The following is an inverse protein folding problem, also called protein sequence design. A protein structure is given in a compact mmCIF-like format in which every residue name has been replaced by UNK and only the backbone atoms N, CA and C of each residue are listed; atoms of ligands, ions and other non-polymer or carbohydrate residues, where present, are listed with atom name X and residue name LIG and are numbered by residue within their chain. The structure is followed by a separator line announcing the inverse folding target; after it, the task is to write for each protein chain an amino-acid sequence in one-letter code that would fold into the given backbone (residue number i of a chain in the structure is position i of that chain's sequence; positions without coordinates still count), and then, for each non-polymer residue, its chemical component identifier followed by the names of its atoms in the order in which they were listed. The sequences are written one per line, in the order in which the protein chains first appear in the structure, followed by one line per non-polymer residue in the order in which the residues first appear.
data_IF_797006418375
#
_entry.id   IF_797006418375
#
_cell.length_a   1.000
_cell.length_b   1.000
_cell.length_c   1.000
_cell.angle_alpha   90.00
_cell.angle_beta   90.00
_cell.angle_gamma   90.00
#
_symmetry.space_group_name_H-M   'P 1'
#
loop_
_entity.id
_entity.type
_entity.pdbx_description
1 polymer ?
#
# COMPACT_ATOMS: atom_id res chain seq x y z
N UNK A 1 -3.25 22.50 22.18
CA UNK A 1 -2.76 21.30 21.06
C UNK A 1 -3.67 21.41 19.98
N UNK A 2 -3.43 21.38 18.90
CA UNK A 2 -4.44 20.98 18.21
C UNK A 2 -3.69 19.06 18.17
N UNK A 3 -5.03 18.94 17.97
CA UNK A 3 -4.93 16.97 17.36
C UNK A 3 -4.64 16.82 15.98
N UNK A 4 -3.88 15.87 15.47
CA UNK A 4 -3.28 15.98 14.58
C UNK A 4 -3.84 14.37 14.08
N UNK A 5 -5.05 14.11 13.17
CA UNK A 5 -5.45 12.95 12.48
C UNK A 5 -4.70 12.38 11.19
N UNK A 6 -3.85 11.37 10.82
CA UNK A 6 -2.73 10.44 10.33
C UNK A 6 -3.96 9.69 9.66
N UNK A 7 -3.88 9.47 8.78
CA UNK A 7 -4.71 8.61 7.42
C UNK A 7 -3.36 8.64 6.77
N UNK A 8 -2.93 6.68 6.28
CA UNK A 8 -2.00 6.06 4.97
C UNK A 8 -2.63 5.39 3.87
N UNK A 9 -2.02 5.75 2.93
CA UNK A 9 -2.05 4.95 2.12
C UNK A 9 -3.98 4.04 1.59
N UNK A 10 -4.49 5.28 1.35
CA UNK A 10 -5.77 5.44 0.55
C UNK A 10 -6.00 4.38 -0.86
N UNK A 11 -5.31 4.90 -1.62
CA UNK A 11 -5.23 3.69 -2.50
C UNK A 11 -6.57 3.92 -3.66
N UNK A 12 -7.41 5.35 -3.23
CA UNK A 12 -8.43 5.39 -3.96
C UNK A 12 -8.04 5.52 -5.57
N UNK A 13 -9.36 4.86 -6.11
CA UNK A 13 -9.28 4.44 -7.62
C UNK A 13 -8.48 3.28 -8.23
N UNK A 14 -8.19 2.18 -7.03
CA UNK A 14 -7.49 0.90 -7.50
C UNK A 14 -8.17 0.34 -8.42
N UNK A 15 -7.79 -0.21 -9.38
CA UNK A 15 -8.77 -1.31 -10.30
C UNK A 15 -7.92 -2.70 -10.31
N UNK A 16 -6.78 -2.94 -10.14
CA UNK A 16 -6.36 -4.29 -10.02
C UNK A 16 -6.58 -5.52 -9.71
N UNK A 17 -7.12 -5.08 -8.67
CA UNK A 17 -8.29 -6.08 -7.55
C UNK A 17 -9.55 -6.37 -7.93
N UNK A 18 -10.17 -5.46 -8.87
CA UNK A 18 -11.90 -5.45 -8.87
C UNK A 18 -11.95 -6.35 -10.22
N UNK A 19 -11.36 -6.80 -10.61
CA UNK A 19 -11.50 -7.39 -12.19
C UNK A 19 -11.55 -6.70 -13.25
N UNK A 20 -12.21 -7.08 -14.17
CA UNK A 20 -12.39 -6.81 -15.63
C UNK A 20 -13.01 -6.15 -16.09
N UNK A 21 -14.48 -5.98 -15.22
CA UNK A 21 -15.71 -5.21 -15.54
C UNK A 21 -15.74 -4.19 -15.29
N UNK A 22 -16.49 -2.71 -15.84
CA UNK A 22 -16.93 -1.87 -15.60
C UNK A 22 -17.19 -1.86 -14.31
N UNK A 23 -18.60 -2.68 -14.28
CA UNK A 23 -19.13 -2.44 -12.43
C UNK A 23 -18.81 -3.29 -11.47
N UNK A 24 -17.04 -4.22 -11.74
CA UNK A 24 -16.94 -4.15 -10.66
C UNK A 24 -15.83 -3.62 -9.79
N UNK A 25 -15.35 -3.22 -10.66
CA UNK A 25 -13.93 -1.61 -10.52
C UNK A 25 -14.84 -0.28 -10.26
N UNK A 26 -16.44 0.29 -10.51
CA UNK A 26 -16.74 1.13 -10.18
C UNK A 26 -17.54 0.76 -8.51
N UNK A 27 -17.86 -0.96 -8.30
CA UNK A 27 -18.34 -1.04 -7.12
C UNK A 27 -17.45 -0.63 -6.31
N UNK A 28 -16.03 -1.28 -6.33
CA UNK A 28 -14.69 -1.49 -5.27
C UNK A 28 -14.68 0.07 -5.11
N UNK A 29 -14.84 1.05 -6.43
CA UNK A 29 -14.48 2.58 -5.89
C UNK A 29 -15.65 2.89 -5.33
N UNK A 30 -16.34 2.56 -5.31
CA UNK A 30 -17.68 3.14 -3.86
C UNK A 30 -17.54 2.98 -2.91
N UNK A 31 -17.44 1.68 -2.27
CA UNK A 31 -16.73 1.22 -1.27
C UNK A 31 -15.42 1.91 -1.05
N UNK A 32 -14.66 2.31 -1.28
CA UNK A 32 -13.35 3.33 -1.05
C UNK A 32 -13.54 4.08 -0.89
N UNK A 33 -14.47 5.02 -1.69
CA UNK A 33 -14.97 6.64 -1.49
C UNK A 33 -15.77 7.03 -0.08
N UNK A 34 -16.89 5.72 0.38
CA UNK A 34 -17.59 5.86 1.44
C UNK A 34 -16.54 5.52 2.86
N UNK A 35 -16.00 4.57 2.58
CA UNK A 35 -14.72 4.29 3.61
C UNK A 35 -13.67 5.59 4.04
N UNK A 36 -12.79 6.40 2.64
CA UNK A 36 -12.51 7.59 2.67
C UNK A 36 -13.71 8.54 3.28
N UNK A 37 -14.76 8.81 2.93
CA UNK A 37 -15.75 9.94 3.96
C UNK A 37 -15.54 9.86 5.40
N UNK A 38 -16.06 8.07 5.75
CA UNK A 38 -15.98 8.07 7.26
C UNK A 38 -14.56 8.52 8.15
N UNK A 39 -13.64 8.37 6.89
CA UNK A 39 -12.54 8.82 7.69
C UNK A 39 -12.08 10.31 7.69
N UNK A 40 -12.82 10.83 6.61
CA UNK A 40 -12.43 12.31 7.24
C UNK A 40 -13.49 12.63 8.23
N UNK A 41 -14.70 12.17 8.58
CA UNK A 41 -15.65 12.32 9.33
C UNK A 41 -15.49 11.77 10.83
N UNK A 42 -14.09 10.42 10.98
CA UNK A 42 -13.70 10.54 11.77
C UNK A 42 -12.43 11.64 12.46
N UNK A 43 -11.75 12.10 11.39
CA UNK A 43 -10.98 13.31 11.47
C UNK A 43 -11.72 14.95 11.82
N UNK A 44 -12.38 14.90 12.07
CA UNK A 44 -13.71 16.39 12.45
C UNK A 44 -12.89 16.78 13.40
N UNK A 45 -12.47 18.14 13.53
CA UNK A 45 -12.34 19.21 14.59
C UNK A 45 -10.70 18.80 14.84
N UNK A 46 -10.27 18.21 14.16
CA UNK A 46 -8.52 18.21 13.93
C UNK A 46 -8.03 18.64 12.99
N UNK A 47 -6.53 18.52 12.75
CA UNK A 47 -5.67 18.95 11.50
C UNK A 47 -5.68 17.65 11.58
N UNK A 48 -5.41 16.94 9.50
CA UNK A 48 -5.28 16.32 9.20
C UNK A 48 -4.25 16.10 8.23
N UNK A 49 -3.68 15.20 8.20
CA UNK A 49 -2.39 14.42 7.26
C UNK A 49 -2.92 13.33 6.75
N UNK A 50 -2.90 13.29 5.02
CA UNK A 50 -3.23 12.16 4.30
C UNK A 50 -1.26 11.41 4.35
N UNK A 51 -0.55 10.72 4.69
CA UNK A 51 0.53 10.60 4.67
C UNK A 51 1.41 9.54 3.58
N UNK A 52 0.78 9.96 2.32
CA UNK A 52 1.10 9.24 1.01
C UNK A 52 -0.02 8.15 0.55
N UNK A 53 0.08 7.81 -0.75
CA UNK A 53 -0.57 6.96 -1.54
C UNK A 53 -2.13 7.46 -1.61
N UNK A 54 -2.07 8.37 -1.95
CA UNK A 54 -4.13 8.70 -1.55
C UNK A 54 -4.35 8.19 -3.09
N UNK A 55 -4.11 8.09 -4.03
CA UNK A 55 -4.32 7.42 -4.97
C UNK A 55 -3.41 6.51 -5.60
N UNK A 56 -4.11 5.21 -5.87
CA UNK A 56 -3.60 3.90 -6.61
C UNK A 56 -2.39 3.87 -6.75
N UNK A 57 -2.67 5.19 -8.49
CA UNK A 57 -1.55 5.19 -9.49
C UNK A 57 -1.44 6.63 -10.16
N UNK A 58 0.18 6.87 -10.65
CA UNK A 58 0.01 8.15 -10.79
C UNK A 58 -1.26 8.67 -11.71
N UNK A 59 -2.03 7.93 -12.39
CA UNK A 59 -3.37 8.76 -13.64
C UNK A 59 -4.32 7.69 -12.83
N UNK A 60 -5.38 7.79 -12.46
CA UNK A 60 -6.71 7.64 -11.42
C UNK A 60 -7.84 7.93 -12.60
N UNK A 61 -8.94 7.11 -13.06
CA UNK A 61 -9.92 7.67 -13.78
C UNK A 61 -10.50 9.86 -12.97
N UNK A 62 -10.50 10.41 -13.92
CA UNK A 62 -11.42 11.78 -13.57
C UNK A 62 -12.04 11.53 -12.63
N UNK A 63 -13.09 10.85 -12.84
CA UNK A 63 -14.38 10.70 -11.89
C UNK A 63 -13.82 10.79 -10.47
N UNK A 64 -13.01 9.96 -10.43
CA UNK A 64 -12.80 9.75 -9.31
C UNK A 64 -11.52 10.67 -8.22
N UNK A 65 -10.83 11.63 -9.18
CA UNK A 65 -9.99 12.73 -9.17
C UNK A 65 -10.80 13.76 -8.62
N UNK A 66 -12.13 14.07 -9.20
CA UNK A 66 -13.02 14.79 -8.52
C UNK A 66 -13.97 14.56 -7.85
N UNK A 67 -14.39 13.79 -7.17
CA UNK A 67 -15.09 12.87 -6.50
C UNK A 67 -14.32 13.34 -5.25
N UNK A 68 -12.85 12.86 -5.19
CA UNK A 68 -11.95 13.00 -4.14
C UNK A 68 -11.71 14.53 -3.87
N UNK A 69 -11.62 15.34 -4.93
CA UNK A 69 -11.37 17.01 -4.65
C UNK A 69 -12.77 17.15 -3.87
N UNK A 70 -13.80 16.93 -4.57
CA UNK A 70 -15.49 17.06 -3.16
C UNK A 70 -15.32 17.18 -2.27
N UNK A 71 -14.91 16.05 -2.08
CA UNK A 71 -15.12 15.49 -0.29
C UNK A 71 -13.72 16.04 0.64
N UNK A 72 -12.51 16.01 -0.14
CA UNK A 72 -11.70 17.15 0.98
C UNK A 72 -12.04 18.45 0.76
N UNK A 73 -12.62 19.30 -0.26
CA UNK A 73 -13.04 20.68 -0.45
C UNK A 73 -14.11 20.73 0.50
N UNK A 74 -14.74 19.63 0.64
CA UNK A 74 -15.65 19.83 1.76
C UNK A 74 -15.34 20.19 3.23
N UNK A 75 -14.65 18.72 3.08
CA UNK A 75 -13.96 19.04 4.59
C UNK A 75 -13.34 20.05 4.79
N UNK A 76 -12.37 20.41 4.10
CA UNK A 76 -11.62 21.76 4.50
C UNK A 76 -12.54 23.22 4.58
N UNK A 77 -13.78 23.18 4.12
CA UNK A 77 -14.94 24.38 4.67
C UNK A 77 -15.82 24.00 6.05
N UNK A 78 -15.97 22.62 6.10
CA UNK A 78 -16.35 22.35 7.56
C UNK A 78 -15.68 22.72 8.86
N UNK A 79 -14.55 22.53 8.49
CA UNK A 79 -13.08 22.49 9.13
C UNK A 79 -11.58 23.20 9.56
N UNK A 80 -12.79 24.90 9.04
CA UNK A 80 -12.02 25.99 8.49
C UNK A 80 -10.81 26.06 9.75
N UNK A 81 -10.68 25.80 10.77
CA UNK A 81 -9.51 26.23 11.90
C UNK A 81 -9.05 25.06 12.09
N UNK A 82 -8.84 24.23 10.90
CA UNK A 82 -7.92 23.22 11.09
C UNK A 82 -6.87 22.94 9.78
N UNK A 83 -5.89 22.30 9.40
CA UNK A 83 -5.51 22.01 8.56
C UNK A 83 -5.38 20.63 8.23
N UNK A 84 -5.05 20.89 6.38
CA UNK A 84 -5.23 19.55 5.93
C UNK A 84 -3.76 19.61 5.16
N UNK A 85 -3.24 18.50 5.18
CA UNK A 85 -1.99 18.62 5.20
C UNK A 85 -1.83 17.19 4.21
N UNK A 86 -1.48 17.34 2.49
CA UNK A 86 -1.29 15.69 1.62
C UNK A 86 0.28 16.05 1.61
N UNK A 87 0.52 14.65 1.88
CA UNK A 87 1.72 14.30 1.42
C UNK A 87 2.09 13.29 0.33
N UNK A 88 3.14 13.53 -0.69
CA UNK A 88 2.73 12.33 -1.67
C UNK A 88 3.66 11.23 -1.44
N UNK A 89 2.91 10.23 -1.71
CA UNK A 89 3.41 8.63 -1.87
C UNK A 89 4.04 8.30 -2.77
N UNK A 90 4.45 7.28 -3.17
CA UNK A 90 5.37 6.33 -4.40
C UNK A 90 3.89 6.35 -5.68
N UNK A 91 2.98 6.40 -4.87
CA UNK A 91 2.07 6.28 -6.55
C UNK A 91 1.44 7.56 -7.29
N UNK A 92 1.16 8.34 -6.21
CA UNK A 92 0.87 9.60 -6.38
C UNK A 92 2.26 10.66 -7.27
N UNK A 93 3.03 10.23 -7.14
CA UNK A 93 3.86 10.81 -8.15
C UNK A 93 4.99 10.30 -9.33
N UNK A 94 5.17 11.07 -9.89
CA UNK A 94 5.37 10.68 -11.62
C UNK A 94 6.75 10.43 -11.19
N UNK A 95 7.90 9.53 -12.39
CA UNK A 95 9.34 9.69 -12.54
C UNK A 95 9.74 10.42 -14.06
N UNK A 96 8.37 10.63 -14.47
CA UNK A 96 8.77 11.99 -15.49
C UNK A 96 8.35 13.05 -14.86
N UNK A 97 8.45 14.34 -14.91
CA UNK A 97 8.86 15.49 -14.51
C UNK A 97 7.92 16.15 -15.20
N UNK A 98 7.69 15.98 -16.89
CA UNK A 98 6.56 16.37 -17.79
C UNK A 98 5.17 16.05 -17.66
N UNK A 99 4.93 15.35 -16.82
CA UNK A 99 3.48 14.50 -16.81
C UNK A 99 2.89 15.26 -15.50
N UNK A 100 1.79 15.43 -15.01
CA UNK A 100 0.79 15.62 -14.14
C UNK A 100 0.48 14.75 -13.86
N UNK A 101 0.54 14.06 -12.17
CA UNK A 101 -0.06 13.19 -11.51
C UNK A 101 -1.61 13.25 -11.02
N UNK A 102 -2.66 12.47 -10.35
CA UNK A 102 -3.85 12.42 -10.68
C UNK A 102 -3.58 13.95 -8.57
N UNK A 103 -2.69 13.53 -8.19
CA UNK A 103 -2.26 14.03 -6.78
C UNK A 103 -1.95 15.17 -7.19
N UNK A 104 -1.34 15.28 -8.17
CA UNK A 104 -0.75 17.16 -8.44
C UNK A 104 -1.83 17.85 -9.27
N UNK A 105 -2.77 17.06 -9.91
CA UNK A 105 -4.17 18.03 -10.40
C UNK A 105 -4.88 18.28 -9.24
N UNK A 106 -5.19 17.29 -7.94
CA UNK A 106 -5.78 17.70 -6.92
C UNK A 106 -5.86 18.70 -6.21
N UNK A 107 -3.90 18.70 -5.83
CA UNK A 107 -3.45 19.42 -4.96
C UNK A 107 -3.38 21.54 -5.28
N UNK A 108 -3.73 21.70 -7.23
CA UNK A 108 -3.53 22.61 -7.77
C UNK A 108 -5.20 23.14 -8.07
N UNK A 109 -6.25 21.90 -7.91
CA UNK A 109 -7.67 22.38 -8.28
C UNK A 109 -7.73 22.83 -6.48
N UNK A 110 -7.77 21.94 -5.29
CA UNK A 110 -7.40 22.71 -4.42
C UNK A 110 -6.72 24.26 -4.08
N UNK A 111 -5.53 24.13 -4.55
CA UNK A 111 -4.69 25.63 -4.52
C UNK A 111 -5.40 26.85 -5.33
N UNK A 112 -6.01 26.32 -6.24
CA UNK A 112 -7.30 27.24 -7.40
C UNK A 112 -8.58 27.70 -6.18
N UNK A 113 -9.19 26.53 -5.65
CA UNK A 113 -10.21 27.45 -4.57
C UNK A 113 -9.79 27.72 -3.28
N UNK A 114 -8.44 27.93 -3.16
CA UNK A 114 -8.12 28.37 -1.75
C UNK A 114 -7.90 29.80 -2.19
N UNK A 115 -7.72 30.25 -3.54
CA UNK A 115 -7.03 31.48 -4.27
C UNK A 115 -8.70 32.42 -3.90
N UNK A 116 -9.81 32.04 -3.60
CA UNK A 116 -11.37 32.22 -3.83
C UNK A 116 -12.00 32.17 -2.32
N UNK A 117 -11.59 31.89 -1.29
CA UNK A 117 -12.37 31.00 -0.31
C UNK A 117 -11.14 31.00 1.20
N UNK A 118 -11.59 32.24 1.94
CA UNK A 118 -10.46 32.63 2.96
C UNK A 118 -10.43 30.98 4.00
N UNK A 119 -11.50 30.44 4.14
CA UNK A 119 -11.55 29.09 5.10
C UNK A 119 -11.06 27.79 4.24
N UNK A 120 -10.12 28.23 3.41
CA UNK A 120 -9.21 27.17 2.98
C UNK A 120 -7.64 27.65 3.31
N UNK A 121 -7.51 28.62 4.15
CA UNK A 121 -6.27 28.90 4.58
C UNK A 121 -5.01 27.84 5.10
N UNK A 122 -5.88 26.96 6.24
CA UNK A 122 -5.11 26.03 6.53
C UNK A 122 -4.68 24.28 5.63
N UNK A 123 -4.46 24.55 4.44
CA UNK A 123 -3.80 23.91 3.53
C UNK A 123 -2.74 23.72 3.36
N UNK A 124 -1.38 22.48 3.53
CA UNK A 124 -0.58 22.50 3.02
C UNK A 124 0.16 21.08 2.22
N UNK A 125 0.57 21.23 1.32
CA UNK A 125 1.07 20.22 0.17
C UNK A 125 2.66 20.05 0.12
N UNK A 126 2.95 18.60 0.48
CA UNK A 126 4.35 17.98 0.81
C UNK A 126 4.72 17.17 -0.43
N UNK A 127 5.25 17.34 -1.11
CA UNK A 127 5.32 16.98 -2.64
C UNK A 127 6.77 16.18 -3.04
N UNK A 128 7.79 17.06 -1.98
CA UNK A 128 9.34 17.49 -2.54
C UNK A 128 10.39 17.64 -0.87
N UNK A 129 10.61 17.21 -0.80
CA UNK A 129 11.59 17.22 0.61
C UNK A 129 11.63 17.24 1.71
N UNK A 130 11.39 18.39 3.23
CA UNK A 130 11.54 18.10 4.29
C UNK A 130 10.14 19.20 4.60
N UNK A 131 9.29 18.89 4.81
CA UNK A 131 8.35 20.07 5.48
C UNK A 131 8.55 20.25 7.31
N UNK A 132 9.02 21.17 7.80
CA UNK A 132 8.43 21.35 8.94
C UNK A 132 7.70 22.34 9.77
N UNK A 133 6.94 21.46 10.34
CA UNK A 133 5.65 22.00 11.31
C UNK A 133 6.05 22.35 12.66
N UNK A 134 5.11 23.00 13.69
CA UNK A 134 5.62 23.32 14.76
C UNK A 134 6.39 22.50 15.72
N UNK A 135 5.81 21.07 15.49
CA UNK A 135 6.19 19.85 16.68
C UNK A 135 6.84 18.52 15.92
N UNK A 136 6.18 18.42 14.72
CA UNK A 136 6.45 17.27 13.78
C UNK A 136 7.25 18.02 12.70
N UNK A 137 7.82 17.15 11.39
CA UNK A 137 8.11 17.47 10.25
C UNK A 137 7.04 16.33 9.40
N UNK A 138 7.58 16.49 7.87
CA UNK A 138 7.19 15.41 7.17
C UNK A 138 7.95 15.30 5.73
N UNK A 139 8.45 14.23 5.81
CA UNK A 139 9.00 13.86 4.29
C UNK A 139 8.26 12.82 3.56
N UNK A 140 8.00 13.07 2.43
CA UNK A 140 7.15 12.53 1.28
C UNK A 140 7.84 11.66 0.76
N UNK A 141 7.23 10.56 -0.29
CA UNK A 141 8.22 10.11 -1.33
C UNK A 141 8.86 10.33 -1.90
N UNK A 142 10.71 10.48 -1.89
CA UNK A 142 11.45 10.50 -2.67
C UNK A 142 12.12 10.31 -3.72
N UNK A 143 12.74 10.93 -4.97
CA UNK A 143 12.67 10.49 -6.08
C UNK A 143 13.79 9.20 -5.92
N UNK A 144 14.68 9.09 -4.92
CA UNK A 144 15.86 7.80 -4.86
C UNK A 144 15.86 8.12 -3.53
N UNK A 145 16.76 7.55 -3.05
CA UNK A 145 17.39 7.28 -1.89
C UNK A 145 18.27 8.35 -1.30
N UNK A 146 19.27 7.85 -2.24
CA UNK A 146 20.13 9.93 -1.92
C UNK A 146 19.04 10.72 -1.19
N UNK A 147 18.53 11.25 -2.14
CA UNK A 147 17.63 12.45 -1.88
C UNK A 147 17.26 12.06 -0.47
N UNK A 148 16.18 11.11 -0.18
CA UNK A 148 15.74 10.73 0.96
C UNK A 148 16.45 10.87 2.26
N UNK A 149 17.93 10.29 1.97
CA UNK A 149 18.91 9.86 3.23
C UNK A 149 19.20 11.60 3.30
N UNK A 150 19.60 12.96 2.23
CA UNK A 150 20.11 13.71 2.82
C UNK A 150 18.73 14.71 3.39
N UNK A 151 17.40 14.22 3.43
CA UNK A 151 16.51 15.08 3.84
C UNK A 151 16.23 14.50 5.30
N UNK A 152 16.38 13.48 5.26
CA UNK A 152 16.69 12.46 6.83
C UNK A 152 17.81 13.37 7.71
N UNK A 153 18.71 13.56 6.94
CA UNK A 153 19.77 14.63 7.67
C UNK A 153 19.44 16.06 8.46
N UNK A 154 18.93 16.42 7.82
CA UNK A 154 18.37 17.93 7.63
C UNK A 154 17.46 17.51 9.01
N UNK A 155 16.64 16.63 8.89
CA UNK A 155 15.56 16.43 10.17
C UNK A 155 16.29 15.89 11.33
N UNK A 156 17.36 15.41 10.92
CA UNK A 156 18.37 15.05 12.64
C UNK A 156 18.78 16.77 12.99
N UNK A 157 18.49 17.70 12.18
CA UNK A 157 18.76 18.69 13.04
C UNK A 157 18.13 19.56 13.80
N UNK A 158 16.53 19.11 13.09
CA UNK A 158 15.31 19.84 13.96
C UNK A 158 15.14 19.46 15.05
N UNK A 159 14.13 20.39 15.92
CA UNK A 159 13.62 20.10 16.86
C UNK A 159 12.17 19.66 17.52
N UNK A 160 12.07 18.77 16.49
CA UNK A 160 11.08 18.04 16.34
C UNK A 160 11.17 16.58 17.40
N UNK A 161 9.47 16.73 17.44
CA UNK A 161 9.01 15.25 18.56
C UNK A 161 8.19 14.18 17.55
N UNK A 162 7.91 14.13 16.11
CA UNK A 162 7.30 12.77 15.36
C UNK A 162 8.39 13.52 13.92
N UNK A 163 8.37 12.77 13.39
CA UNK A 163 8.46 12.48 11.92
C UNK A 163 7.80 11.57 11.22
N UNK A 164 7.23 12.26 10.07
CA UNK A 164 6.14 11.17 9.28
C UNK A 164 6.72 11.43 8.23
N UNK A 165 7.02 9.77 7.43
CA UNK A 165 7.89 9.37 6.68
C UNK A 165 6.76 8.19 5.16
N UNK A 166 7.10 8.61 4.51
CA UNK A 166 6.59 7.06 3.22
C UNK A 166 7.74 6.46 2.83
N UNK A 167 8.07 5.21 3.27
CA UNK A 167 9.15 4.94 3.14
C UNK A 167 8.48 3.05 3.75
N UNK A 168 9.39 2.29 3.42
CA UNK A 168 9.84 0.50 4.18
C UNK A 168 10.51 1.09 5.24
N UNK A 169 10.59 0.04 6.18
CA UNK A 169 11.08 -0.11 7.46
C UNK A 169 12.37 -0.95 7.79
N UNK A 170 13.61 -1.39 7.50
CA UNK A 170 14.43 -2.06 7.66
C UNK A 170 14.23 -3.82 6.71
N UNK A 171 13.68 -3.05 5.48
CA UNK A 171 13.84 -3.79 4.06
C UNK A 171 14.93 -3.72 3.26
N UNK A 172 15.41 -4.97 3.20
CA UNK A 172 16.71 -4.69 2.88
C UNK A 172 16.71 -4.73 1.15
N UNK A 173 15.15 -5.81 0.70
CA UNK A 173 14.95 -6.09 -0.78
C UNK A 173 14.29 -4.99 -1.26
N UNK A 174 13.72 -4.13 -0.54
CA UNK A 174 13.46 -2.57 -1.53
C UNK A 174 14.22 -2.00 -1.39
N UNK A 175 15.20 -1.74 -0.94
CA UNK A 175 16.90 -1.20 -1.00
C UNK A 175 17.31 -0.88 -2.20
N UNK A 176 17.12 -2.59 -3.16
CA UNK A 176 17.51 -2.50 -4.33
C UNK A 176 16.82 -2.44 -5.33
N UNK A 177 15.62 -1.64 -5.00
CA UNK A 177 14.44 -1.23 -6.21
C UNK A 177 14.55 -0.06 -5.93
N UNK A 178 15.00 1.00 -7.02
CA UNK A 178 14.56 2.27 -7.80
C UNK A 178 12.95 3.06 -6.80
N UNK A 179 12.32 1.98 -6.94
CA UNK A 179 10.78 2.20 -6.61
C UNK A 179 10.13 2.21 -5.27
N UNK A 180 11.22 1.62 -4.06
CA UNK A 180 10.79 1.67 -2.30
C UNK A 180 12.21 2.65 -1.68
N UNK A 181 11.91 3.51 -1.22
CA UNK A 181 13.04 4.18 -0.03
C UNK A 181 12.55 2.91 1.01
N UNK A 182 14.06 2.95 1.36
CA UNK A 182 13.75 2.22 2.67
C UNK A 182 14.78 3.28 4.01
N UNK A 183 14.33 2.75 5.18
CA UNK A 183 14.33 4.16 6.61
C UNK A 183 15.02 2.36 6.82
N UNK A 184 16.53 2.54 7.44
CA UNK A 184 17.39 1.53 8.20
C UNK A 184 17.10 1.82 9.57
N UNK A 185 17.28 0.16 10.29
CA UNK A 185 17.39 0.29 11.23
C UNK A 185 18.29 1.29 12.65
N UNK A 186 19.77 1.33 11.54
CA UNK A 186 20.38 2.14 12.09
C UNK A 186 19.73 3.85 12.28
N UNK A 187 19.29 3.82 11.09
CA UNK A 187 18.99 5.26 10.91
C UNK A 187 17.43 6.09 11.77
N UNK A 188 16.84 4.83 12.11
CA UNK A 188 15.46 4.66 13.11
C UNK A 188 16.64 4.86 14.35
N UNK A 189 17.34 4.27 14.78
CA UNK A 189 18.23 4.52 16.30
C UNK A 189 18.65 6.00 16.13
N UNK A 190 19.08 6.58 15.49
CA UNK A 190 19.76 8.05 15.64
C UNK A 190 18.18 9.08 15.99
N UNK A 191 16.99 8.61 15.46
CA UNK A 191 16.04 9.72 15.89
C UNK A 191 15.58 8.94 16.89
N UNK A 192 15.39 7.75 17.50
CA UNK A 192 15.96 7.19 18.92
C UNK A 192 16.25 7.76 20.11
N UNK A 193 17.21 8.26 19.77
CA UNK A 193 18.76 9.00 20.15
C UNK A 193 18.30 10.87 20.63
N UNK A 194 17.74 10.82 20.09
CA UNK A 194 17.00 12.39 19.87
C UNK A 194 15.76 12.13 20.59
N UNK A 195 14.81 11.00 20.93
CA UNK A 195 13.56 11.12 21.25
C UNK A 195 12.29 11.52 20.49
N UNK A 196 12.72 11.40 18.78
CA UNK A 196 12.12 11.60 17.73
C UNK A 196 11.23 10.06 17.80
N UNK A 197 9.66 9.88 17.64
CA UNK A 197 9.09 8.92 17.19
C UNK A 197 8.88 9.31 15.62
N UNK A 198 9.12 7.92 14.96
CA UNK A 198 8.85 7.92 13.32
C UNK A 198 7.54 7.27 13.18
N UNK A 199 7.10 7.98 12.24
CA UNK A 199 5.67 7.04 11.60
C UNK A 199 5.23 7.21 10.26
N UNK A 200 5.24 5.73 9.84
CA UNK A 200 5.55 5.48 8.16
C UNK A 200 4.09 5.09 7.96
N UNK A 201 4.46 5.34 6.79
CA UNK A 201 3.02 5.00 5.74
C UNK A 201 4.15 4.18 4.65
N UNK A 202 3.18 3.54 3.55
CA UNK A 202 3.77 3.26 2.61
C UNK A 202 3.00 1.16 2.68
N UNK A 203 3.73 0.49 4.14
CA UNK A 203 3.66 -0.45 4.53
C UNK A 203 2.14 -0.66 4.57
N UNK A 204 1.44 -1.72 4.20
CA UNK A 204 -0.12 -1.86 4.56
C UNK A 204 -0.71 -2.60 5.88
N UNK A 205 0.59 -3.16 6.32
CA UNK A 205 0.55 -3.84 7.88
C UNK A 205 1.13 -3.35 8.81
N UNK A 206 0.02 -2.82 9.85
CA UNK A 206 0.72 -2.19 10.78
C UNK A 206 1.45 -3.25 11.98
N UNK A 207 2.13 -2.40 12.04
CA UNK A 207 3.85 -2.82 13.22
C UNK A 207 4.36 -1.89 14.03
N UNK A 208 4.80 -2.11 15.05
CA UNK A 208 5.49 -1.22 16.10
C UNK A 208 6.99 -1.90 16.32
N UNK A 209 7.87 -1.28 16.71
CA UNK A 209 9.51 -1.52 16.59
C UNK A 209 9.65 -0.06 17.42
N UNK A 210 10.33 -0.19 18.49
CA UNK A 210 11.16 0.97 18.97
C UNK A 210 10.27 2.00 19.14
N UNK A 211 10.96 2.90 18.16
CA UNK A 211 10.28 4.77 18.14
C UNK A 211 9.27 4.58 16.66
N UNK A 212 9.82 2.84 15.77
CA UNK A 212 9.13 3.42 14.50
C UNK A 212 7.50 2.70 15.00
N UNK A 213 6.96 3.43 14.09
CA UNK A 213 5.06 3.36 14.54
C UNK A 213 4.74 2.96 13.12
N UNK A 214 4.63 1.69 12.36
CA UNK A 214 3.80 1.70 10.76
C UNK A 214 2.36 1.75 11.41
N UNK A 215 1.81 2.34 10.69
CA UNK A 215 -0.13 2.12 10.86
C UNK A 215 -0.86 2.00 10.13
N UNK A 216 0.01 1.22 8.91
CA UNK A 216 -0.74 0.86 7.94
C UNK A 216 -2.16 1.44 6.91
N UNK A 217 -2.19 0.92 6.00
CA UNK A 217 -3.51 1.38 5.37
C UNK A 217 -4.84 0.96 6.12
N UNK A 218 -5.41 2.48 6.11
CA UNK A 218 -6.91 1.77 6.83
C UNK A 218 -8.09 1.65 5.87
N UNK A 219 -8.02 1.81 4.64
CA UNK A 219 -8.71 1.15 2.92
C UNK A 219 -8.32 0.26 2.44
N UNK A 220 -8.52 -1.04 2.93
CA UNK A 220 -8.20 -2.32 1.82
C UNK A 220 -8.60 -1.76 0.72
N UNK A 221 -6.99 -1.75 -0.20
CA UNK A 221 -7.17 -2.06 -1.76
C UNK A 221 -7.10 -3.33 -2.17
N UNK A 222 -6.82 -4.22 -1.43
CA UNK A 222 -6.67 -5.58 -1.99
C UNK A 222 -7.18 -6.94 -1.05
N UNK A 223 -7.54 -8.05 -1.15
CA UNK A 223 -7.83 -8.71 -0.63
C UNK A 223 -6.21 -9.39 0.71
N UNK A 224 -5.11 -9.09 -0.01
CA UNK A 224 -4.32 -9.01 0.88
C UNK A 224 -3.79 -8.41 2.02
N UNK A 225 -4.69 -7.24 1.54
CA UNK A 225 -4.77 -6.34 3.12
C UNK A 225 -6.14 -6.43 4.23
N UNK A 226 -6.74 -7.69 4.15
CA UNK A 226 -7.31 -8.34 4.78
C UNK A 226 -7.18 -9.82 5.25
N UNK A 227 -6.10 -10.29 5.36
CA UNK A 227 -5.67 -11.46 5.68
C UNK A 227 -5.21 -12.04 6.84
N UNK A 228 -5.44 -10.74 7.64
CA UNK A 228 -4.94 -11.49 9.21
C UNK A 228 -6.18 -10.70 9.73
N UNK A 229 -7.68 -11.73 10.07
CA UNK A 229 -8.46 -10.90 10.80
C UNK A 229 -8.73 -10.53 12.06
N UNK A 230 -7.30 -11.03 12.95
CA UNK A 230 -7.16 -10.51 14.09
C UNK A 230 -6.58 -8.75 14.15
N UNK A 231 -6.52 -8.61 13.06
CA UNK A 231 -5.63 -6.86 13.10
C UNK A 231 -6.74 -6.08 12.24
N UNK A 232 -7.76 -5.54 13.21
CA UNK A 232 -8.21 -4.42 13.02
C UNK A 232 -7.42 -3.13 12.14
N UNK A 233 -8.27 -2.62 10.94
CA UNK A 233 -7.76 -1.28 10.43
C UNK A 233 -7.76 -0.06 11.14
N UNK A 234 -6.63 0.62 11.57
CA UNK A 234 -6.32 1.75 12.21
C UNK A 234 -6.29 3.14 11.97
N UNK A 235 -6.11 4.29 12.32
CA UNK A 235 -5.97 5.22 11.92
C UNK A 235 -5.43 5.83 13.02
N UNK A 236 -4.25 6.68 13.21
CA UNK A 236 -3.94 7.31 14.16
C UNK A 236 -3.92 8.61 14.90
N UNK A 237 -3.61 9.46 16.03
CA UNK A 237 -3.90 10.58 16.14
C UNK A 237 -3.10 11.09 17.10
N UNK A 238 -2.64 12.30 16.43
CA UNK A 238 -1.42 12.80 17.54
C UNK A 238 -1.69 13.98 18.32
N UNK A 239 -1.26 13.86 19.64
CA UNK A 239 -1.71 14.70 20.27
C UNK A 239 -0.29 15.31 21.33
N UNK A 240 0.20 16.36 20.56
CA UNK A 240 1.41 16.79 21.44
C UNK A 240 2.67 15.55 20.73
N UNK A 241 3.07 14.52 22.34
CA UNK A 241 3.69 13.81 21.65
C UNK A 241 3.11 12.37 21.56
N UNK A 242 1.94 12.20 21.80
CA UNK A 242 1.31 11.09 21.96
C UNK A 242 0.59 10.42 20.59
N UNK A 243 0.83 9.29 20.76
CA UNK A 243 0.19 8.52 19.18
C UNK A 243 -0.57 7.68 19.79
N UNK A 244 -1.78 7.73 19.65
CA UNK A 244 -2.93 7.03 19.75
C UNK A 244 -3.56 6.22 18.55
N UNK A 245 -3.85 5.11 18.67
CA UNK A 245 -4.46 4.48 17.71
C UNK A 245 -5.80 4.20 17.71
N UNK A 246 -6.85 4.51 16.61
CA UNK A 246 -8.12 4.20 16.62
C UNK A 246 -8.57 3.19 15.78
N UNK A 247 -9.07 2.41 16.18
CA UNK A 247 -9.83 0.87 15.64
C UNK A 247 -10.89 1.80 14.19
N UNK A 248 -10.48 1.18 13.07
CA UNK A 248 -11.32 1.86 11.89
C UNK A 248 -11.58 0.68 11.22
N UNK A 249 -13.54 0.55 11.10
CA UNK A 249 -14.42 -0.86 10.35
C UNK A 249 -14.46 -0.13 9.10
N UNK A 250 -14.29 -0.84 7.98
CA UNK A 250 -14.51 -0.26 6.93
C UNK A 250 -16.53 -0.64 6.72
N UNK A 251 -16.65 0.24 5.97
CA UNK A 251 -18.25 0.62 5.90
C UNK A 251 -18.43 -0.60 5.22
N UNK A 252 -18.12 -1.42 3.97
CA UNK A 252 -18.42 -2.22 3.02
C UNK A 252 -17.10 -3.29 3.06
N UNK A 253 -17.29 -4.51 3.95
CA UNK A 253 -16.33 -5.48 3.89
C UNK A 253 -16.83 -6.05 2.24
N UNK A 254 -16.35 -5.55 1.33
CA UNK A 254 -16.59 -6.11 0.16
C UNK A 254 -15.45 -7.55 0.17
N UNK A 255 -14.38 -7.97 0.76
CA UNK A 255 -13.28 -8.83 0.64
C UNK A 255 -13.98 -10.25 1.42
N UNK A 256 -13.03 -11.11 1.01
CA UNK A 256 -13.31 -12.52 1.76
C UNK A 256 -11.81 -13.56 1.21
N UNK A 257 -11.71 -14.03 2.21
CA UNK A 257 -10.84 -15.21 1.96
C UNK A 257 -11.50 -16.45 2.29
N UNK A 258 -11.38 -17.90 1.64
CA UNK A 258 -11.94 -18.66 1.68
C UNK A 258 -11.33 -19.79 1.37
N UNK A 259 -11.57 -21.13 2.27
CA UNK A 259 -10.74 -22.21 1.97
C UNK A 259 -11.52 -23.03 1.28
N UNK A 260 -10.94 -23.75 -0.07
CA UNK A 260 -11.22 -24.72 -1.23
C UNK A 260 -12.33 -25.28 -0.98
N UNK A 261 -12.19 -26.13 0.61
CA UNK A 261 -12.76 -27.02 1.09
C UNK A 261 -14.29 -26.69 1.09
N UNK A 262 -14.52 -25.13 1.63
CA UNK A 262 -15.86 -24.69 2.42
C UNK A 262 -17.23 -24.98 1.31
N UNK A 263 -18.21 -25.25 1.92
CA UNK A 263 -19.32 -25.56 1.45
C UNK A 263 -20.09 -24.54 0.49
N UNK A 264 -19.97 -23.66 1.57
CA UNK A 264 -20.84 -22.58 0.86
C UNK A 264 -19.78 -21.06 0.81
N UNK A 265 -19.71 -20.42 -0.06
CA UNK A 265 -19.42 -18.86 -0.31
C UNK A 265 -19.69 -18.32 0.36
N UNK A 266 -19.35 -17.06 1.21
CA UNK A 266 -19.48 -15.66 1.70
C UNK A 266 -20.26 -14.94 0.62
N UNK A 267 -21.30 -13.97 1.39
CA UNK A 267 -21.77 -12.79 0.34
C UNK A 267 -20.87 -12.02 0.08
N UNK A 268 -19.94 -11.52 -0.17
CA UNK A 268 -18.90 -10.61 -1.16
C UNK A 268 -18.78 -10.86 -1.98
N UNK A 269 -17.86 -9.69 -2.32
CA UNK A 269 -18.31 -9.72 -3.57
C UNK A 269 -16.57 -9.61 -4.42
N UNK A 270 -15.51 -9.56 -3.59
CA UNK A 270 -14.00 -10.07 -4.08
C UNK A 270 -13.86 -11.18 -3.15
N UNK A 271 -13.49 -12.22 -3.41
CA UNK A 271 -13.17 -13.40 -2.80
C UNK A 271 -12.06 -14.30 -3.65
N UNK A 272 -10.97 -14.84 -2.78
CA UNK A 272 -9.88 -15.20 -2.38
C UNK A 272 -9.91 -16.53 -2.35
N UNK A 273 -9.79 -17.89 -2.74
CA UNK A 273 -10.10 -19.22 -2.88
C UNK A 273 -8.52 -19.49 -2.23
N UNK A 274 -8.51 -20.04 -1.17
CA UNK A 274 -6.98 -20.31 -0.82
C UNK A 274 -6.92 -22.27 0.37
N UNK A 275 -6.28 -22.56 0.87
CA UNK A 275 -6.22 -23.39 0.83
C UNK A 275 -5.14 -24.64 0.20
N UNK A 276 -4.78 -26.03 1.01
CA UNK A 276 -3.79 -26.91 0.55
C UNK A 276 -4.75 -28.03 -0.43
N UNK A 277 -4.41 -28.40 -1.30
CA UNK A 277 -4.67 -29.70 -2.52
C UNK A 277 -3.57 -30.10 -3.19
N UNK A 278 -3.52 -31.40 -2.98
CA UNK A 278 -2.78 -32.65 -3.45
C UNK A 278 -3.05 -32.45 -5.72
N UNK A 279 -2.33 -33.21 -6.02
CA UNK A 279 -2.19 -32.75 -7.33
C UNK A 279 -3.59 -33.87 -7.75
N UNK A 280 -4.12 -34.60 -7.26
CA UNK A 280 -5.18 -35.80 -7.71
C UNK A 280 -6.15 -34.88 -7.67
N UNK A 281 -6.27 -33.66 -6.43
CA UNK A 281 -7.91 -32.99 -6.30
C UNK A 281 -7.71 -31.53 -7.13
N UNK A 282 -6.30 -31.18 -7.93
CA UNK A 282 -6.40 -30.02 -8.65
C UNK A 282 -7.51 -29.91 -9.37
N UNK A 283 -7.87 -30.56 -10.09
CA UNK A 283 -9.22 -30.68 -10.99
C UNK A 283 -10.31 -30.80 -10.43
N UNK A 284 -10.40 -31.16 -9.05
CA UNK A 284 -11.87 -31.29 -8.46
C UNK A 284 -12.06 -28.90 -8.19
N UNK A 285 -10.93 -28.69 -7.49
CA UNK A 285 -10.23 -27.13 -7.32
C UNK A 285 -10.99 -26.65 -8.21
N UNK A 286 -10.33 -26.57 -9.59
CA UNK A 286 -10.39 -26.03 -10.61
C UNK A 286 -12.30 -25.90 -10.94
N UNK A 287 -13.01 -26.89 -10.77
CA UNK A 287 -13.94 -27.14 -11.20
C UNK A 287 -15.17 -26.53 -10.25
N UNK A 288 -14.56 -26.55 -8.85
CA UNK A 288 -15.27 -25.77 -7.35
C UNK A 288 -15.08 -24.46 -8.07
N UNK A 289 -14.16 -23.68 -8.32
CA UNK A 289 -14.30 -22.61 -8.45
C UNK A 289 -14.72 -22.03 -9.69
N UNK A 290 -14.69 -22.83 -10.55
CA UNK A 290 -15.43 -22.63 -11.98
C UNK A 290 -17.06 -22.49 -11.48
N UNK A 291 -17.73 -23.37 -10.49
CA UNK A 291 -19.19 -23.94 -10.34
C UNK A 291 -19.39 -22.43 -9.72
N UNK A 292 -18.96 -21.93 -8.66
CA UNK A 292 -18.97 -21.12 -7.68
C UNK A 292 -18.71 -19.79 -8.27
N UNK A 293 -18.22 -19.53 -9.84
CA UNK A 293 -18.00 -18.24 -10.71
C UNK A 293 -19.59 -18.48 -11.74
N UNK A 294 -20.02 -19.12 -11.60
CA UNK A 294 -21.21 -19.29 -12.18
C UNK A 294 -22.53 -19.50 -11.22
N UNK A 295 -21.97 -19.63 -10.07
CA UNK A 295 -23.73 -19.81 -9.30
C UNK A 295 -24.04 -18.71 -8.14
N UNK A 296 -22.98 -18.02 -7.85
CA UNK A 296 -22.30 -16.43 -6.87
C UNK A 296 -22.47 -15.40 -7.65
N UNK A 297 -23.34 -14.15 -6.98
CA UNK A 297 -23.47 -13.43 -7.23
C UNK A 297 -22.15 -12.22 -6.73
N UNK A 298 -20.81 -12.84 -6.62
CA UNK A 298 -19.22 -12.25 -6.85
C UNK A 298 -19.05 -12.08 -7.77
N UNK A 299 -18.13 -10.74 -7.68
CA UNK A 299 -17.41 -9.94 -9.08
C UNK A 299 -16.47 -10.58 -9.45
N UNK A 300 -15.64 -11.20 -8.61
CA UNK A 300 -14.11 -11.71 -9.13
C UNK A 300 -14.27 -12.61 -7.67
N UNK A 301 -13.84 -13.84 -8.14
CA UNK A 301 -13.42 -14.96 -7.20
C UNK A 301 -11.90 -15.55 -8.30
N UNK A 302 -10.92 -15.33 -7.17
CA UNK A 302 -9.34 -15.67 -7.28
C UNK A 302 -9.02 -16.65 -7.11
N UNK A 303 -8.33 -18.01 -8.04
CA UNK A 303 -8.07 -18.84 -7.01
C UNK A 303 -6.21 -19.00 -6.69
N UNK A 304 -6.02 -19.11 -5.51
CA UNK A 304 -4.67 -18.88 -4.86
C UNK A 304 -4.69 -20.78 -3.89
N UNK A 305 -5.34 -21.61 -4.51
CA UNK A 305 -4.84 -22.92 -3.81
C UNK A 305 -3.22 -23.46 -4.14
N UNK A 306 -3.02 -23.44 -2.94
CA UNK A 306 -1.51 -23.96 -3.47
C UNK A 306 -1.53 -25.56 -3.44
N UNK A 307 -1.19 -26.24 -4.63
CA UNK A 307 -1.32 -27.76 -4.90
C UNK A 307 0.14 -28.03 -4.67
N UNK A 308 0.19 -28.79 -3.84
CA UNK A 308 1.63 -29.19 -3.54
C UNK A 308 1.38 -30.68 -3.94
N UNK A 309 2.99 -31.35 -4.39
CA UNK A 309 3.39 -32.69 -3.93
C UNK A 309 3.14 -33.39 -3.41
N UNK A 310 2.80 -34.44 -3.08
CA UNK A 310 2.47 -35.40 -2.03
C UNK A 310 3.97 -35.46 -1.65
N UNK A 311 4.25 -35.58 -0.19
CA UNK A 311 5.89 -35.73 0.45
C UNK A 311 6.49 -36.45 -0.14
N UNK A 312 7.52 -36.45 -1.09
CA UNK A 312 8.13 -36.86 -1.95
C UNK A 312 9.71 -37.16 -0.92
N UNK A 313 9.40 -36.21 0.33
CA UNK A 313 10.81 -36.65 0.99
C UNK A 313 10.48 -37.58 1.70
N UNK A 314 9.82 -38.69 2.11
CA UNK A 314 9.77 -39.68 2.29
C UNK A 314 9.68 -41.56 1.94
N UNK A 315 10.13 -41.02 0.55
CA UNK A 315 10.14 -42.23 -0.56
C UNK A 315 11.86 -42.17 -1.26
N UNK A 316 12.41 -40.88 -1.12
CA UNK A 316 13.70 -41.46 -2.03
C UNK A 316 14.97 -41.49 -0.30
N UNK A 317 15.88 -42.69 -0.85
CA UNK A 317 17.01 -43.00 0.17
C UNK A 317 17.88 -41.63 -0.32
N UNK A 318 18.62 -41.66 0.77
CA UNK A 318 19.89 -40.37 0.96
C UNK A 318 20.80 -40.75 -0.82
N UNK A 319 19.83 -39.31 -1.53
CA UNK A 319 20.28 -38.81 -2.27
C UNK A 319 21.41 -37.46 -2.32
N UNK A 320 22.64 -37.62 -1.66
CA UNK A 320 23.57 -36.92 -1.51
C UNK A 320 23.28 -35.70 -2.67
N UNK A 321 23.17 -34.71 -2.24
CA UNK A 321 22.97 -33.42 -2.91
C UNK A 321 23.73 -33.19 -4.53
N UNK A 322 22.98 -33.81 -5.26
CA UNK A 322 23.20 -33.61 -6.57
C UNK A 322 23.14 -32.45 -7.07
N UNK A 323 24.21 -31.33 -7.14
CA UNK A 323 23.96 -29.83 -7.57
C UNK A 323 22.98 -29.75 -8.77
N UNK A 324 21.65 -29.50 -8.77
CA UNK A 324 20.68 -29.61 -9.46
C UNK A 324 21.24 -28.62 -11.03
N UNK A 325 21.77 -29.22 -12.27
CA UNK A 325 22.39 -28.70 -13.01
C UNK A 325 21.47 -28.09 -14.66
N UNK A 326 20.96 -26.87 -14.04
CA UNK A 326 19.92 -26.79 -14.99
C UNK A 326 20.50 -26.10 -16.29
N UNK A 327 21.80 -26.29 -16.37
CA UNK A 327 22.96 -26.00 -18.30
C UNK A 327 22.88 -27.49 -18.41
N UNK A 328 23.00 -28.18 -17.30
CA UNK A 328 22.81 -30.04 -18.02
C UNK A 328 21.75 -30.03 -18.59
N UNK A 329 20.52 -29.70 -18.35
CA UNK A 329 19.59 -30.31 -18.68
C UNK A 329 19.29 -29.69 -19.59
N UNK A 330 19.48 -27.66 -19.87
CA UNK A 330 19.17 -27.26 -21.19
C UNK A 330 20.15 -28.00 -22.50
N UNK A 331 21.39 -28.20 -22.19
CA UNK A 331 21.93 -28.80 -22.89
C UNK A 331 21.91 -30.12 -23.56
N UNK A 332 21.26 -31.13 -22.83
CA UNK A 332 20.26 -32.36 -23.33
C UNK A 332 18.96 -31.96 -23.74
N UNK A 333 18.40 -31.08 -24.28
CA UNK A 333 17.15 -30.58 -24.79
C UNK A 333 17.17 -29.47 -25.91
N UNK A 334 18.09 -29.37 -25.91
CA UNK A 334 18.94 -28.55 -27.25
C UNK A 334 18.88 -29.20 -28.44
N UNK A 335 18.70 -28.89 -29.74
CA UNK A 335 19.15 -29.05 -30.71
C UNK A 335 20.27 -29.12 -31.48
N UNK A 336 21.34 -29.74 -31.93
CA UNK A 336 22.60 -30.34 -31.84
C UNK A 336 23.27 -28.83 -32.10
N UNK A 337 22.69 -28.24 -32.98
CA UNK A 337 23.16 -26.64 -33.82
C UNK A 337 22.89 -25.77 -32.71
N UNK A 338 22.50 -25.83 -31.61
CA UNK A 338 22.84 -24.84 -30.47
C UNK A 338 23.03 -25.06 -29.44
N UNK A 339 23.06 -26.62 -29.73
CA UNK A 339 24.85 -26.39 -28.23
C UNK A 339 25.72 -25.89 -27.94
N UNK A 340 26.25 -25.49 -29.13
CA UNK A 340 27.83 -24.88 -29.17
C UNK A 340 27.64 -23.42 -28.96
N UNK A 341 26.37 -22.73 -29.18
CA UNK A 341 26.20 -21.54 -28.92
C UNK A 341 25.63 -21.19 -27.50
N UNK A 342 25.14 -21.91 -27.02
CA UNK A 342 24.70 -22.47 -25.23
C UNK A 342 25.81 -22.41 -24.95
N UNK A 343 26.77 -22.68 -24.90
CA UNK A 343 28.20 -23.17 -24.13
C UNK A 343 29.10 -21.73 -24.17
N UNK A 344 29.40 -21.45 -25.53
CA UNK A 344 29.82 -20.23 -25.48
C UNK A 344 29.30 -18.61 -24.32
N UNK A 345 27.95 -19.41 -24.41
CA UNK A 345 27.41 -18.21 -23.63
C UNK A 345 27.57 -17.92 -22.24
N UNK A 346 27.63 -19.63 -21.76
CA UNK A 346 27.87 -20.35 -20.38
C UNK A 346 29.49 -19.69 -19.95
N UNK A 347 30.25 -19.78 -20.66
CA UNK A 347 31.94 -19.19 -20.80
C UNK A 347 31.86 -17.70 -20.99
N UNK A 348 30.77 -17.00 -21.01
CA UNK A 348 31.31 -15.72 -20.62
C UNK A 348 30.13 -15.11 -19.88
N UNK A 349 29.52 -15.45 -18.58
CA UNK A 349 29.20 -14.90 -17.27
C UNK A 349 30.39 -15.59 -16.24
#
# INVERSE_FOLDING_TARGET
MTKLTIINDTHLGVTRTAGTTKESQERLTRAMLFDFNDLLEAAEGTDLLINGDLFDRFDVDKQVEFLVFGMLLKWLRENADNQLILAAGNHDLSKDSSRRSSFTNLCKYLSIARNGDERLAGLAFVDSGLYEFETFAVIPHMPNQELFEAELDKALQLSIHTLFLHCNFDNHFAAQTDHSLNLSAERAQQFAEKGVQLVLGHEHHGRHLSNVRIIGNQIPSSIADCLDPNKVKQYAVLEGRELTLHDFMPVEDVFAEVDWQTDTLPDKQFIRVTGEATYEQASEVVQRIAEWRKSSDAFVITNAVKVGSLDVQTALPDVQSASFDVWKMLLEKLPENLKEFAEEVRNHE
#
